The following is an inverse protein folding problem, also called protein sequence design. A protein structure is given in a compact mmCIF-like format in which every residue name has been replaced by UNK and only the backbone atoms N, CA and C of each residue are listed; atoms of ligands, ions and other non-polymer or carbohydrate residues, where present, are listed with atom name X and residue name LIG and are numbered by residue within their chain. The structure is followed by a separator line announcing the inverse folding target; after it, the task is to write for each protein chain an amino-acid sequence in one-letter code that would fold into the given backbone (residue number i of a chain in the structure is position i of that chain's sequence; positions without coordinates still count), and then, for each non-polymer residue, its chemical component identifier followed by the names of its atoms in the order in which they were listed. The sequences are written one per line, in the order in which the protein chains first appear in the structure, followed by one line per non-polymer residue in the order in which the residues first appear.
data_IF_558934349836
#
_entry.id   IF_558934349836
#
_cell.length_a   1.000
_cell.length_b   1.000
_cell.length_c   1.000
_cell.angle_alpha   90.00
_cell.angle_beta   90.00
_cell.angle_gamma   90.00
#
_symmetry.space_group_name_H-M   'P 1'
#
loop_
_entity.id
_entity.type
_entity.pdbx_description
1 polymer ?
#
# COMPACT_ATOMS: atom_id res chain seq x y z
N UNK A 1 14.37 -6.82 6.13
CA UNK A 1 14.78 -5.82 6.65
C UNK A 1 13.19 -5.61 7.86
N UNK A 2 12.17 -5.87 6.67
CA UNK A 2 10.49 -5.82 7.54
C UNK A 2 9.90 -7.48 7.36
N UNK A 3 10.49 -8.20 8.35
CA UNK A 3 10.58 -10.10 8.25
C UNK A 3 9.10 -10.21 8.55
N UNK A 4 8.32 -9.33 9.26
CA UNK A 4 7.48 -10.00 9.60
C UNK A 4 5.76 -9.60 8.66
N UNK A 5 6.57 -8.34 8.07
CA UNK A 5 5.26 -7.69 6.94
C UNK A 5 5.97 -8.55 5.66
N UNK A 6 6.76 -8.70 5.42
CA UNK A 6 7.16 -9.13 4.11
C UNK A 6 6.51 -11.05 4.18
N UNK A 7 6.92 -11.55 5.64
CA UNK A 7 6.33 -13.00 5.55
C UNK A 7 4.64 -13.00 5.85
N UNK A 8 4.12 -12.04 5.98
CA UNK A 8 2.54 -11.83 5.51
C UNK A 8 2.15 -11.21 4.76
N UNK A 9 2.71 -10.42 4.01
CA UNK A 9 1.98 -9.95 2.60
C UNK A 9 2.62 -11.76 1.59
N UNK A 10 3.78 -12.25 1.79
CA UNK A 10 4.02 -13.61 1.07
C UNK A 10 3.05 -14.55 1.39
N UNK A 11 2.41 -14.73 3.04
CA UNK A 11 1.42 -15.61 3.15
C UNK A 11 -0.10 -15.82 2.57
N UNK A 12 -0.38 -14.22 2.02
CA UNK A 12 -1.42 -14.02 1.40
C UNK A 12 -1.30 -14.22 -0.49
N UNK A 13 0.21 -14.18 -1.07
CA UNK A 13 0.45 -14.40 -1.91
C UNK A 13 0.58 -16.25 -2.63
N UNK A 14 0.81 -16.90 -1.46
CA UNK A 14 1.13 -18.16 -1.35
C UNK A 14 -0.15 -18.95 -1.29
N UNK A 15 -1.22 -17.96 -0.46
CA UNK A 15 -2.28 -18.55 -0.05
C UNK A 15 -3.40 -18.14 -1.50
N UNK A 16 -2.78 -17.46 -2.56
CA UNK A 16 -3.59 -17.38 -3.58
C UNK A 16 -4.77 -16.49 -3.56
N UNK A 17 -4.31 -15.50 -2.31
CA UNK A 17 -5.73 -14.71 -1.54
C UNK A 17 -5.90 -13.60 -2.40
N UNK A 18 -5.06 -13.20 -3.18
CA UNK A 18 -5.21 -11.62 -4.21
C UNK A 18 -5.86 -11.90 -5.49
N UNK A 19 -5.65 -13.32 -6.09
CA UNK A 19 -6.78 -13.67 -7.36
C UNK A 19 -7.75 -12.72 -7.21
N UNK A 20 -7.76 -12.33 -7.86
CA UNK A 20 -9.38 -11.54 -8.56
C UNK A 20 -9.89 -10.38 -7.53
N UNK A 21 -8.62 -9.76 -6.33
CA UNK A 21 -8.52 -8.61 -5.70
C UNK A 21 -8.63 -7.25 -7.09
N UNK A 22 -8.23 -6.64 -6.17
CA UNK A 22 -8.38 -5.29 -7.15
C UNK A 22 -7.71 -3.86 -6.48
N UNK A 23 -7.11 -3.36 -7.41
CA UNK A 23 -6.44 -1.99 -6.86
C UNK A 23 -7.81 -0.94 -6.83
N UNK A 24 -8.26 -0.19 -5.72
CA UNK A 24 -9.56 0.48 -5.70
C UNK A 24 -9.25 1.61 -4.89
N UNK A 25 -8.17 2.40 -4.77
CA UNK A 25 -8.21 3.90 -4.40
C UNK A 25 -6.59 4.21 -4.86
N UNK A 26 -6.61 5.29 -4.85
CA UNK A 26 -5.41 6.08 -5.81
C UNK A 26 -5.43 7.68 -5.21
N UNK A 27 -4.34 8.29 -4.49
CA UNK A 27 -4.19 9.17 -3.81
C UNK A 27 -3.37 10.19 -5.51
N UNK A 28 -3.70 11.27 -5.45
CA UNK A 28 -3.32 11.98 -6.75
C UNK A 28 -3.37 13.47 -6.51
N UNK A 29 -2.45 14.35 -6.90
CA UNK A 29 -2.37 15.50 -6.91
C UNK A 29 -3.80 16.47 -7.18
N UNK A 30 -4.87 16.05 -7.55
CA UNK A 30 -6.22 16.43 -7.75
C UNK A 30 -6.66 16.65 -6.53
N UNK A 31 -7.21 14.57 -5.82
CA UNK A 31 -7.86 14.66 -5.17
C UNK A 31 -7.41 14.33 -3.34
N UNK A 32 -5.99 15.02 -3.86
CA UNK A 32 -5.30 15.15 -2.46
C UNK A 32 -4.72 16.76 -2.08
N UNK A 33 -5.97 17.56 -2.91
CA UNK A 33 -5.15 19.36 -3.13
C UNK A 33 -5.49 19.50 -1.72
N UNK A 34 -6.50 19.31 -1.00
CA UNK A 34 -7.47 19.84 -0.20
C UNK A 34 -6.76 19.15 1.34
N UNK A 35 -5.77 18.56 1.08
CA UNK A 35 -4.95 17.82 2.53
C UNK A 35 -3.87 18.65 2.95
N UNK A 36 -3.80 18.63 4.19
CA UNK A 36 -2.50 19.54 4.48
C UNK A 36 -1.43 18.86 3.97
N UNK A 37 -1.30 17.01 4.08
CA UNK A 37 -0.46 16.38 3.88
C UNK A 37 -0.46 15.59 2.65
N UNK A 38 -0.69 15.89 1.57
CA UNK A 38 -1.21 14.75 0.86
C UNK A 38 0.47 14.23 0.01
N UNK A 39 -0.79 12.75 -0.30
CA UNK A 39 0.48 11.36 -0.82
C UNK A 39 -0.09 11.25 -2.20
N UNK A 40 1.28 10.42 -2.64
CA UNK A 40 0.37 9.79 -4.22
C UNK A 40 0.67 8.27 -3.93
N UNK A 41 -0.24 7.77 -4.32
CA UNK A 41 -0.11 6.04 -3.80
C UNK A 41 -1.18 5.55 -4.88
N UNK A 42 -1.25 4.20 -5.12
CA UNK A 42 -2.02 3.47 -5.46
C UNK A 42 -2.41 2.37 -4.33
N UNK A 43 -3.32 1.93 -4.02
CA UNK A 43 -3.65 1.19 -2.83
C UNK A 43 -4.62 0.04 -3.53
N UNK A 44 -4.10 -1.31 -3.24
CA UNK A 44 -4.84 -2.14 -3.54
C UNK A 44 -5.48 -3.79 -2.44
N UNK A 45 -6.00 -4.78 -2.06
CA UNK A 45 -6.60 -5.25 -1.42
C UNK A 45 -7.20 -6.33 -2.08
N UNK A 46 -7.59 -7.36 -0.68
CA UNK A 46 -9.03 -8.01 -1.10
C UNK A 46 -10.37 -7.52 -0.70
N UNK A 47 -11.20 -7.86 -1.98
CA UNK A 47 -12.13 -7.17 -1.65
C UNK A 47 -13.16 -7.03 0.15
N UNK A 48 -13.83 -6.40 0.20
CA UNK A 48 -14.50 -5.78 1.36
C UNK A 48 -14.79 -7.08 2.64
N UNK A 49 -15.47 -8.31 1.63
CA UNK A 49 -16.17 -9.48 2.45
C UNK A 49 -15.58 -10.48 1.89
N UNK A 50 -13.83 -10.35 1.60
CA UNK A 50 -13.41 -11.76 1.30
C UNK A 50 -12.60 -11.95 3.08
N UNK A 51 -12.37 -12.99 3.30
CA UNK A 51 -11.63 -13.24 4.26
C UNK A 51 -10.12 -13.36 4.20
N UNK A 52 -9.31 -12.90 5.42
CA UNK A 52 -8.13 -12.57 5.42
C UNK A 52 -7.47 -13.45 6.57
N UNK A 53 -6.18 -12.69 6.92
CA UNK A 53 -5.52 -13.21 8.33
C UNK A 53 -5.72 -12.61 9.06
N UNK A 54 -4.90 -13.11 10.53
CA UNK A 54 -5.09 -11.80 11.61
C UNK A 54 -3.84 -10.90 11.23
N UNK A 55 -4.33 -10.00 11.90
CA UNK A 55 -3.39 -8.38 11.74
C UNK A 55 -1.95 -8.77 12.26
N UNK A 56 -0.89 -8.02 11.97
CA UNK A 56 0.37 -8.16 12.32
C UNK A 56 1.07 -7.19 12.95
N UNK A 57 1.63 -7.08 14.01
CA UNK A 57 2.52 -5.68 14.36
C UNK A 57 3.00 -5.30 13.49
N UNK A 58 3.41 -4.17 13.72
CA UNK A 58 3.89 -2.81 12.77
C UNK A 58 5.69 -2.97 12.88
N UNK A 59 6.15 -3.07 11.36
CA UNK A 59 7.33 -3.00 11.30
C UNK A 59 7.63 -1.19 10.97
N UNK A 60 7.82 -0.45 12.49
CA UNK A 60 7.99 1.00 11.40
C UNK A 60 9.91 1.21 10.72
N UNK A 61 9.40 2.01 9.93
CA UNK A 61 10.50 2.38 9.18
C UNK A 61 11.65 2.80 9.98
N UNK A 62 11.57 3.52 11.35
CA UNK A 62 12.65 3.59 12.57
C UNK A 62 13.29 2.54 12.76
N UNK A 63 12.40 1.31 12.95
CA UNK A 63 13.02 -0.28 12.90
C UNK A 63 13.83 -0.53 12.10
N UNK A 64 13.36 -0.54 10.79
CA UNK A 64 13.49 -1.64 9.52
C UNK A 64 14.78 -0.44 9.08
N UNK A 65 14.52 0.54 8.90
CA UNK A 65 15.38 2.06 7.74
C UNK A 65 15.16 1.96 6.70
N UNK A 66 14.36 1.27 6.23
CA UNK A 66 13.60 1.63 5.02
C UNK A 66 13.01 3.04 5.32
N UNK A 67 12.62 3.50 3.68
CA UNK A 67 11.84 4.72 3.74
C UNK A 67 10.98 4.76 2.75
N UNK A 68 10.12 5.52 2.68
CA UNK A 68 8.69 5.49 1.43
C UNK A 68 9.45 6.10 0.32
N UNK A 69 10.06 5.69 -0.25
CA UNK A 69 10.46 6.44 -1.63
C UNK A 69 9.76 5.54 -3.04
N UNK A 70 9.83 6.76 -4.31
CA UNK A 70 9.46 5.81 -5.23
C UNK A 70 9.12 4.34 -5.49
N UNK A 71 7.71 3.51 -5.78
CA UNK A 71 7.52 2.74 -6.11
C UNK A 71 7.83 1.40 -4.93
N UNK A 72 8.27 1.88 -3.38
CA UNK A 72 8.00 1.55 -2.00
C UNK A 72 6.28 0.84 -1.90
N UNK A 73 6.35 0.35 -1.81
CA UNK A 73 5.11 -1.27 -1.21
C UNK A 73 5.48 -0.89 0.16
N UNK A 74 4.06 -0.74 0.82
CA UNK A 74 3.59 -0.28 2.27
C UNK A 74 2.33 -1.33 2.71
N UNK A 75 1.83 -1.14 4.07
CA UNK A 75 1.22 -1.84 4.50
C UNK A 75 0.39 -0.70 4.55
N UNK A 76 -1.29 -0.51 4.24
CA UNK A 76 -2.17 0.47 4.70
C UNK A 76 -2.84 -0.44 6.06
N UNK A 77 -3.26 0.44 6.89
CA UNK A 77 -3.75 0.25 8.23
C UNK A 77 -4.81 0.92 8.80
N UNK A 78 -5.30 1.19 9.52
CA UNK A 78 -6.24 1.57 10.47
C UNK A 78 -5.28 1.99 11.85
N UNK A 79 -5.45 1.73 12.93
CA UNK A 79 -4.82 1.81 13.98
C UNK A 79 -2.78 1.11 14.14
N UNK A 80 -2.05 1.42 14.31
CA UNK A 80 -0.55 0.38 14.65
C UNK A 80 -1.17 -1.23 14.48
N UNK A 81 -0.94 -1.87 14.15
CA UNK A 81 -0.87 -3.60 14.17
C UNK A 81 -1.90 -3.81 13.98
N UNK A 82 -2.72 -3.05 12.92
CA UNK A 82 -4.37 -3.67 12.41
C UNK A 82 -3.72 -4.28 11.20
N UNK A 83 -2.86 -4.13 10.54
CA UNK A 83 -2.33 -4.43 8.83
C UNK A 83 -2.60 -5.64 8.75
N UNK A 84 -3.53 -6.08 7.15
CA UNK A 84 -3.82 -7.68 6.69
C UNK A 84 -3.12 -7.66 5.48
N UNK A 85 -4.18 -7.19 4.45
CA UNK A 85 -3.72 -7.89 2.89
C UNK A 85 -3.79 -6.21 2.44
N UNK A 86 -4.22 -5.53 3.08
CA UNK A 86 -4.07 -3.91 2.14
C UNK A 86 -3.08 -3.26 1.76
N UNK A 87 -2.68 -2.79 1.05
CA UNK A 87 -1.08 -2.88 0.34
C UNK A 87 -0.98 -1.21 -0.35
N UNK A 88 -0.11 -0.79 -0.42
CA UNK A 88 -0.01 0.52 -1.66
C UNK A 88 1.06 0.62 -1.28
N UNK A 89 1.58 1.42 -3.12
CA UNK A 89 2.84 1.84 -3.89
C UNK A 89 2.91 2.93 -3.95
N UNK A 90 4.25 3.55 -3.53
CA UNK A 90 4.22 4.90 -4.08
C UNK A 90 4.85 5.47 -5.01
N UNK A 91 4.25 6.74 -4.68
CA UNK A 91 4.70 7.37 -7.03
C UNK A 91 5.52 8.79 -5.89
N UNK A 92 6.79 8.49 -6.52
CA UNK A 92 7.72 9.42 -5.69
C UNK A 92 7.68 9.48 -4.32
N UNK A 93 8.47 10.17 -3.65
CA UNK A 93 9.04 9.94 -2.40
C UNK A 93 8.22 10.51 -1.66
N UNK A 94 7.46 9.46 -0.41
CA UNK A 94 7.14 10.22 0.19
C UNK A 94 7.15 9.69 1.78
N UNK A 95 7.93 11.20 2.29
CA UNK A 95 8.26 10.89 3.17
C UNK A 95 7.07 11.19 4.62
N UNK A 96 6.12 11.74 4.61
CA UNK A 96 5.10 11.59 5.65
C UNK A 96 4.99 10.64 6.37
N UNK A 97 4.83 9.19 4.99
CA UNK A 97 4.65 8.06 5.57
C UNK A 97 5.75 7.45 6.07
N UNK A 98 6.64 7.90 6.14
CA UNK A 98 7.44 7.56 6.92
C UNK A 98 7.44 7.71 8.47
N UNK A 99 8.17 6.57 9.54
CA UNK A 99 8.12 7.02 11.12
C UNK A 99 8.18 8.57 11.45
N UNK A 100 7.83 8.89 12.10
CA UNK A 100 7.63 10.36 12.92
C UNK A 100 6.94 11.48 11.49
N UNK A 101 6.92 10.79 10.47
CA UNK A 101 5.60 11.91 9.43
C UNK A 101 4.44 11.87 10.17
N UNK A 102 3.50 12.97 9.15
CA UNK A 102 2.42 13.25 9.77
C UNK A 102 1.20 12.81 9.06
N UNK A 103 1.33 12.26 7.55
CA UNK A 103 0.12 11.76 7.38
C UNK A 103 -0.86 10.98 8.32
N UNK A 104 -0.36 10.21 8.88
CA UNK A 104 -0.81 9.72 10.15
C UNK A 104 -0.75 10.58 11.38
N UNK A 105 -1.61 10.63 11.79
CA UNK A 105 -1.55 11.54 12.67
C UNK A 105 -0.81 10.92 14.30
N UNK A 106 -1.15 9.51 14.21
CA UNK A 106 -0.21 8.90 15.29
C UNK A 106 1.11 8.50 15.38
N UNK A 107 1.71 9.39 14.02
CA UNK A 107 3.26 9.57 13.83
C UNK A 107 3.78 8.08 14.08
N UNK A 108 3.51 7.36 13.82
CA UNK A 108 4.22 5.82 13.77
C UNK A 108 4.48 5.47 12.06
N UNK A 109 3.91 6.13 11.19
CA UNK A 109 3.85 5.83 9.57
C UNK A 109 3.58 4.29 9.73
N UNK A 110 3.83 4.51 8.51
CA UNK A 110 3.63 2.70 7.55
C UNK A 110 4.77 1.94 7.83
N UNK A 111 4.69 0.71 7.32
CA UNK A 111 5.55 -0.90 7.26
C UNK A 111 5.27 -0.54 6.28
N UNK A 112 6.92 0.14 5.49
CA UNK A 112 7.27 -0.06 4.28
C UNK A 112 8.05 -1.83 4.31
N UNK A 113 8.27 -2.37 2.93
CA UNK A 113 8.36 -3.50 2.98
C UNK A 113 8.99 -4.55 1.70
N UNK A 114 8.72 -3.71 0.45
CA UNK A 114 9.23 -4.31 -0.69
C UNK A 114 9.25 -2.78 -1.76
N UNK A 115 9.52 -3.33 -3.48
CA UNK A 115 10.21 -2.02 -4.09
C UNK A 115 9.58 -2.72 -5.13
N UNK A 116 8.86 -1.79 -5.96
CA UNK A 116 8.41 -2.18 -7.62
C UNK A 116 9.72 -2.33 -8.45
N UNK A 117 10.41 -2.82 -8.93
CA UNK A 117 11.46 -3.05 -9.69
C UNK A 117 11.60 -2.95 -11.67
N UNK A 118 10.39 -2.94 -11.56
CA UNK A 118 9.73 -2.67 -13.17
C UNK A 118 8.27 -2.55 -13.46
N UNK A 119 7.82 -1.70 -14.16
CA UNK A 119 6.29 -1.53 -13.83
C UNK A 119 5.83 -0.38 -13.58
N UNK A 120 6.44 0.80 -13.16
CA UNK A 120 6.26 1.88 -12.49
C UNK A 120 5.09 3.02 -13.40
N UNK A 121 5.41 2.80 -15.03
CA UNK A 121 4.48 3.05 -16.01
C UNK A 121 2.79 2.90 -16.02
N UNK A 122 2.84 1.50 -15.35
CA UNK A 122 1.35 1.22 -14.97
C UNK A 122 0.99 1.56 -13.91
N UNK A 123 1.94 1.63 -12.90
CA UNK A 123 1.07 2.45 -11.64
C UNK A 123 0.59 3.53 -11.47
N UNK A 124 1.43 4.45 -12.04
CA UNK A 124 1.03 5.80 -12.68
C UNK A 124 -0.13 6.18 -13.46
N UNK A 125 -0.57 4.88 -14.73
CA UNK A 125 -1.13 5.09 -15.17
C UNK A 125 -2.59 4.85 -14.40
N UNK A 126 -2.43 4.08 -13.40
CA UNK A 126 -3.92 3.37 -12.54
C UNK A 126 -3.97 5.01 -12.11
N UNK A 127 -2.90 5.35 -10.74
CA UNK A 127 -2.59 6.37 -10.52
C UNK A 127 -3.76 7.87 -10.70
N UNK A 128 -4.12 7.79 -12.53
CA UNK A 128 -4.85 9.17 -13.11
C UNK A 128 -6.32 8.22 -13.84
N UNK A 129 -6.28 7.29 -13.60
CA UNK A 129 -8.03 6.56 -13.43
C UNK A 129 -9.11 7.40 -12.84
N UNK A 130 -9.97 7.52 -13.68
CA UNK A 130 -11.10 8.18 -12.90
C UNK A 130 -11.47 7.42 -11.14
N UNK A 131 -11.95 8.28 -10.13
CA UNK A 131 -12.06 8.01 -9.15
C UNK A 131 -13.23 8.87 -8.68
N UNK A 132 -13.58 8.95 -7.42
CA UNK A 132 -14.59 9.52 -6.78
C UNK A 132 -14.66 9.17 -5.22
N UNK A 133 -14.11 10.47 -4.90
CA UNK A 133 -13.05 10.69 -3.46
C UNK A 133 -11.94 9.76 -3.28
N UNK A 134 -11.39 9.37 -4.28
CA UNK A 134 -10.08 8.75 -3.80
C UNK A 134 -10.78 7.24 -4.71
N UNK A 135 -11.54 6.68 -4.40
CA UNK A 135 -11.98 5.31 -4.93
C UNK A 135 -12.05 5.43 -6.05
N UNK A 136 -11.44 4.14 -7.09
CA UNK A 136 -11.67 4.19 -8.31
C UNK A 136 -13.15 3.95 -8.89
N UNK A 137 -13.59 4.87 -9.72
CA UNK A 137 -14.54 4.22 -10.63
C UNK A 137 -15.12 2.66 -10.82
N UNK A 138 -13.49 2.34 -11.70
CA UNK A 138 -13.67 1.29 -12.08
C UNK A 138 -12.55 0.34 -11.98
N UNK A 139 -12.34 -0.23 -10.66
CA UNK A 139 -11.14 -1.13 -9.95
C UNK A 139 -10.77 -1.89 -10.90
N UNK A 140 -9.52 -1.50 -10.89
CA UNK A 140 -8.07 -2.15 -11.75
C UNK A 140 -7.79 -3.82 -10.88
N UNK A 141 -8.51 -5.36 -11.39
CA UNK A 141 -8.54 -6.09 -11.43
C UNK A 141 -7.13 -6.66 -11.05
N UNK A 142 -6.54 -7.19 -9.82
CA UNK A 142 -5.72 -8.27 -9.80
C UNK A 142 -6.05 -9.32 -10.04
N UNK A 143 -5.61 -9.99 -11.13
CA UNK A 143 -6.01 -11.38 -11.57
C UNK A 143 -5.24 -12.43 -10.52
N UNK A 144 -3.51 -11.86 -10.22
CA UNK A 144 -2.97 -13.19 -9.32
C UNK A 144 -1.69 -12.08 -9.19
N UNK A 145 -1.30 -12.71 -8.04
CA UNK A 145 0.17 -12.20 -7.43
C UNK A 145 1.20 -13.22 -7.27
N UNK A 146 2.42 -13.45 -7.83
CA UNK A 146 3.06 -14.81 -7.98
C UNK A 146 4.05 -14.21 -7.75
N UNK A 147 4.90 -15.41 -6.52
CA UNK A 147 6.73 -15.78 -6.74
C UNK A 147 7.04 -16.06 -7.91
N UNK A 148 8.27 -15.13 -8.20
CA UNK A 148 8.88 -16.06 -9.69
C UNK A 148 10.57 -16.08 -8.83
N UNK A 149 11.40 -17.29 -9.23
CA UNK A 149 12.37 -17.74 -8.95
C UNK A 149 13.44 -17.30 -9.91
#
# INVERSE_FOLDING_TARGET
KAPITVANFLKYVDANKYENSAFFRVCNTQNEAERSIPIEVIQGGLNENAEGFPPINIETTKETGLKHENGTLSMARLEPNTATDSFFICIGNQPELDFGGKRNPDGQGFAAFGKVTKGMDVVKAIQQMKDTSQYLVEPVVIKNIKRIQ
#
